data_IF_486178950089
#
_entry.id   IF_486178950089
#
_cell.length_a   1.000
_cell.length_b   1.000
_cell.length_c   1.000
_cell.angle_alpha   90.00
_cell.angle_beta   90.00
_cell.angle_gamma   90.00
#
_symmetry.space_group_name_H-M   'P 1'
#
loop_
_entity.id
_entity.type
_entity.pdbx_description
1 polymer ?
#
# COMPACT_ATOMS: atom_id res chain seq x y z
N UNK A 1 -15.39 -2.13 8.75
CA UNK A 1 -14.68 -1.36 8.05
C UNK A 1 -14.60 -1.91 6.93
N UNK A 2 -14.57 -1.91 5.23
CA UNK A 2 -14.04 -2.50 4.29
C UNK A 2 -12.70 -2.38 3.47
N UNK A 3 -12.15 -3.26 3.39
CA UNK A 3 -10.90 -3.37 2.60
C UNK A 3 -11.10 -4.18 1.21
N UNK A 4 -10.75 -3.45 -0.12
CA UNK A 4 -10.93 -4.29 -1.00
C UNK A 4 -9.74 -4.07 -1.83
N UNK A 5 -8.87 -5.49 -2.39
CA UNK A 5 -8.16 -5.18 -3.14
C UNK A 5 -8.19 -4.78 -4.70
N UNK A 6 -7.42 -3.96 -5.53
CA UNK A 6 -8.09 -3.42 -6.70
C UNK A 6 -6.91 -4.25 -7.94
N UNK A 7 -5.52 -4.74 -7.47
CA UNK A 7 -4.53 -5.18 -8.52
C UNK A 7 -3.23 -4.99 -7.45
N UNK A 8 -2.43 -5.61 -7.60
CA UNK A 8 -1.21 -5.68 -7.45
C UNK A 8 -0.79 -4.98 -5.62
N UNK A 9 -0.54 -3.74 -5.39
CA UNK A 9 -0.40 -2.65 -4.22
C UNK A 9 -1.85 -2.04 -3.78
N UNK A 10 -2.50 -1.78 -5.18
CA UNK A 10 -3.82 -0.87 -4.84
C UNK A 10 -4.78 -1.63 -4.05
N UNK A 11 -5.49 -1.26 -2.87
CA UNK A 11 -6.14 -1.00 -1.94
C UNK A 11 -6.95 -0.06 -1.70
N UNK A 12 -8.38 -0.20 -1.83
CA UNK A 12 -9.33 0.57 -1.27
C UNK A 12 -9.62 0.35 0.37
N UNK A 13 -9.74 1.31 0.90
CA UNK A 13 -10.47 0.81 2.49
C UNK A 13 -11.32 2.25 2.59
N UNK A 14 -12.82 1.64 3.27
CA UNK A 14 -14.18 2.23 3.21
C UNK A 14 -14.62 2.26 4.69
N UNK A 15 -14.55 3.41 5.77
CA UNK A 15 -15.15 3.93 6.68
C UNK A 15 -15.68 5.01 7.02
N UNK A 16 -17.18 4.71 7.83
CA UNK A 16 -17.73 5.54 8.39
C UNK A 16 -18.56 6.46 6.83
N UNK A 17 -18.28 6.04 5.57
CA UNK A 17 -19.02 6.69 4.30
C UNK A 17 -17.55 7.53 3.94
N UNK A 18 -16.55 7.87 4.77
CA UNK A 18 -15.49 8.02 3.80
C UNK A 18 -14.62 6.63 2.95
N UNK A 19 -13.87 7.00 1.87
CA UNK A 19 -13.42 5.83 0.64
C UNK A 19 -11.82 6.16 0.33
N UNK A 20 -10.84 5.95 1.09
CA UNK A 20 -9.07 6.00 0.74
C UNK A 20 -9.33 4.93 -0.25
N UNK A 21 -8.28 5.24 -1.25
CA UNK A 21 -7.49 4.47 -2.36
C UNK A 21 -5.87 4.41 -2.08
N UNK A 22 -5.39 3.76 -1.80
CA UNK A 22 -4.13 3.15 -1.57
C UNK A 22 -3.48 2.90 -2.70
N UNK A 23 -2.09 3.36 -3.79
CA UNK A 23 -1.41 3.19 -4.51
C UNK A 23 -1.76 2.32 -6.07
N UNK A 24 -3.28 3.60 -6.33
CA UNK A 24 -3.30 3.60 -7.75
C UNK A 24 -2.66 3.33 -8.95
N UNK A 25 -1.62 2.09 -8.79
CA UNK A 25 -0.51 2.22 -9.76
C UNK A 25 -1.12 1.43 -11.51
N UNK A 26 0.23 1.41 -12.43
CA UNK A 26 -0.29 0.87 -13.19
C UNK A 26 -0.94 -0.44 -13.68
N UNK A 27 -1.10 -1.63 -12.39
CA UNK A 27 -1.79 -2.75 -12.77
C UNK A 27 -2.60 -2.58 -11.94
N UNK A 28 -3.05 -1.35 -11.30
CA UNK A 28 -4.75 -1.58 -10.64
C UNK A 28 -5.63 -1.24 -11.76
N UNK A 29 -6.75 -1.55 -11.59
CA UNK A 29 -8.23 -2.08 -12.03
C UNK A 29 -8.54 -0.39 -12.11
N UNK A 30 -9.45 0.01 -12.76
CA UNK A 30 -10.11 1.67 -13.23
C UNK A 30 -10.80 1.64 -12.35
N UNK A 31 -11.69 0.64 -11.73
CA UNK A 31 -12.93 0.83 -10.71
C UNK A 31 -12.15 1.62 -9.21
N UNK A 32 -10.85 1.00 -8.94
CA UNK A 32 -10.21 1.43 -7.95
C UNK A 32 -10.69 3.08 -7.54
N UNK A 33 -10.34 3.69 -8.35
CA UNK A 33 -10.33 5.38 -7.62
C UNK A 33 -12.05 5.39 -7.93
N UNK A 34 -13.28 5.02 -7.90
CA UNK A 34 -14.30 5.29 -8.55
C UNK A 34 -14.87 6.09 -7.16
N UNK A 35 -15.29 7.16 -7.07
CA UNK A 35 -15.62 7.83 -6.06
C UNK A 35 -15.03 7.89 -4.92
N UNK A 36 -13.58 7.62 -4.91
CA UNK A 36 -12.70 7.76 -3.78
C UNK A 36 -12.50 9.57 -3.61
N UNK A 37 -12.71 9.67 -1.91
CA UNK A 37 -12.54 10.56 -1.29
C UNK A 37 -11.15 11.17 -0.82
N UNK A 38 -10.14 10.26 -0.96
CA UNK A 38 -8.75 10.70 -0.69
C UNK A 38 -7.76 9.36 -1.65
N UNK A 39 -7.39 9.93 -2.22
CA UNK A 39 -5.69 9.06 -2.86
C UNK A 39 -4.34 8.98 -1.91
N UNK A 40 -4.03 8.05 -1.49
CA UNK A 40 -2.83 8.23 -0.80
C UNK A 40 -2.08 7.49 -1.84
N UNK A 41 -0.75 7.57 -1.56
CA UNK A 41 0.76 6.95 -2.59
C UNK A 41 1.94 7.00 -1.90
N UNK A 42 2.08 6.43 -1.77
CA UNK A 42 3.56 5.85 -0.79
C UNK A 42 4.97 5.97 -1.39
N UNK A 43 5.14 5.98 -2.85
CA UNK A 43 6.20 5.93 -3.84
C UNK A 43 5.89 6.41 -5.18
N UNK A 44 7.15 7.14 -6.08
CA UNK A 44 6.78 7.11 -7.42
C UNK A 44 7.14 6.06 -8.32
N UNK A 45 7.11 4.70 -8.10
CA UNK A 45 7.15 3.72 -8.97
C UNK A 45 6.04 3.28 -9.90
N UNK A 46 5.54 3.18 -11.20
CA UNK A 46 4.85 2.85 -11.61
C UNK A 46 3.83 2.17 -11.25
N UNK A 47 3.90 0.86 -10.97
CA UNK A 47 3.31 0.10 -10.43
C UNK A 47 2.40 0.70 -9.08
N UNK A 48 2.60 1.62 -8.04
CA UNK A 48 1.93 2.40 -7.62
C UNK A 48 1.78 3.72 -7.52
N UNK A 49 2.04 4.91 -8.56
CA UNK A 49 1.41 5.79 -9.18
C UNK A 49 1.34 5.71 -11.00
N UNK A 50 0.50 5.91 -11.18
CA UNK A 50 -0.65 6.26 -12.69
C UNK A 50 -1.38 7.70 -12.38
N UNK A 51 -1.03 8.35 -13.39
CA UNK A 51 -1.54 9.74 -13.42
C UNK A 51 -2.85 9.37 -14.20
N UNK A 52 -3.31 8.67 -15.38
CA UNK A 52 -4.75 8.65 -15.69
C UNK A 52 -5.53 8.07 -14.54
N UNK A 53 -5.48 7.43 -13.61
CA UNK A 53 -5.91 6.61 -12.69
C UNK A 53 -6.49 7.88 -11.75
N UNK A 54 -5.27 9.14 -11.57
CA UNK A 54 -5.94 10.01 -10.46
C UNK A 54 -6.47 11.05 -11.35
N UNK A 55 -6.38 11.18 -12.70
CA UNK A 55 -6.91 12.04 -13.78
C UNK A 55 -8.72 11.57 -13.40
N UNK A 56 -8.63 10.10 -13.56
CA UNK A 56 -10.54 9.65 -13.53
C UNK A 56 -11.43 10.03 -12.27
N UNK A 57 -10.21 10.65 -11.32
CA UNK A 57 -11.06 11.04 -9.60
C UNK A 57 -10.79 12.40 -9.33
N UNK A 58 -11.66 13.12 -8.74
CA UNK A 58 -11.48 14.73 -7.95
C UNK A 58 -10.96 15.11 -6.66
N UNK A 59 -10.61 13.50 -6.61
CA UNK A 59 -9.65 13.55 -4.71
C UNK A 59 -8.86 14.01 -4.44
N UNK A 60 -8.13 14.88 -3.63
CA UNK A 60 -6.74 15.03 -3.18
C UNK A 60 -5.98 13.94 -2.90
N UNK A 61 -4.78 14.31 -3.02
CA UNK A 61 -3.43 13.13 -3.86
C UNK A 61 -3.04 13.49 -2.22
N UNK A 62 -2.58 12.52 -1.15
CA UNK A 62 -1.85 12.68 -0.35
C UNK A 62 -0.70 11.97 -0.51
N UNK A 63 0.97 12.38 -0.67
CA UNK A 63 1.83 11.68 -0.80
C UNK A 63 2.91 12.11 -0.65
N UNK A 64 4.42 11.97 -0.75
CA UNK A 64 5.44 12.39 -0.43
C UNK A 64 6.14 13.20 -1.31
N UNK A 65 7.28 13.95 -0.99
CA UNK A 65 8.28 14.56 -1.39
C UNK A 65 8.30 14.45 -3.25
N UNK A 66 9.00 13.15 -3.02
CA UNK A 66 9.66 12.38 -4.28
C UNK A 66 8.58 12.09 -5.51
N UNK A 67 7.43 11.89 -5.23
CA UNK A 67 5.72 11.81 -5.97
C UNK A 67 5.28 13.26 -6.53
N UNK A 68 5.34 14.13 -5.68
CA UNK A 68 4.91 15.31 -5.75
C UNK A 68 5.61 16.35 -6.36
N UNK A 69 7.56 15.74 -6.89
CA UNK A 69 7.98 15.79 -8.10
C UNK A 69 7.92 15.56 -9.45
N UNK A 70 7.65 14.12 -9.34
CA UNK A 70 7.11 13.42 -10.97
C UNK A 70 5.79 14.13 -11.27
N UNK A 71 4.92 14.21 -10.12
CA UNK A 71 3.31 14.45 -10.73
C UNK A 71 3.88 16.31 -11.36
N UNK A 72 4.55 17.32 -10.20
CA UNK A 72 4.75 18.30 -10.94
C UNK A 72 5.38 18.45 -12.42
N UNK A 73 6.25 17.39 -12.65
CA UNK A 73 7.44 17.43 -13.87
C UNK A 73 6.40 16.58 -15.03
N UNK A 74 5.39 15.30 -14.82
CA UNK A 74 5.24 14.65 -15.70
C UNK A 74 3.31 14.71 -15.72
N UNK A 75 2.96 15.28 -14.59
CA UNK A 75 1.54 15.95 -14.55
C UNK A 75 1.05 16.58 -13.61
N UNK A 76 1.65 18.21 -14.59
CA UNK A 76 1.00 19.37 -13.36
C UNK A 76 -0.30 19.42 -13.49
N UNK A 77 -1.21 18.95 -14.31
CA UNK A 77 -2.54 19.43 -14.23
C UNK A 77 -3.38 18.98 -12.71
N UNK A 78 -2.31 17.68 -12.21
CA UNK A 78 -2.70 17.39 -10.73
C UNK A 78 -2.30 17.97 -9.45
N UNK A 79 -1.59 18.80 -10.09
CA UNK A 79 -0.31 19.34 -8.55
C UNK A 79 -1.21 20.35 -7.78
N UNK A 80 -2.16 21.29 -8.22
CA UNK A 80 -3.01 21.41 -6.99
C UNK A 80 -3.84 21.00 -6.45
N UNK A 81 -4.05 19.64 -6.64
CA UNK A 81 -4.60 18.61 -5.78
C UNK A 81 -3.76 17.88 -4.72
N UNK A 82 -2.80 18.03 -4.90
CA UNK A 82 -1.05 17.08 -4.18
C UNK A 82 -0.76 18.12 -2.79
N UNK A 83 -1.04 17.08 -1.55
CA UNK A 83 -0.50 17.34 -0.28
C UNK A 83 0.82 16.31 -0.02
N UNK A 84 1.89 17.08 -0.17
CA UNK A 84 2.93 16.42 0.64
C UNK A 84 3.07 16.27 2.19
N UNK A 85 3.62 15.11 2.58
CA UNK A 85 3.58 14.50 3.83
C UNK A 85 5.10 14.08 4.02
N UNK A 86 5.29 13.92 5.02
CA UNK A 86 6.49 13.16 5.40
C UNK A 86 6.19 12.28 6.67
N UNK A 87 7.58 11.46 7.18
CA UNK A 87 7.38 10.48 8.37
C UNK A 87 7.23 11.30 9.61
N UNK A 88 5.84 10.29 10.41
CA UNK A 88 5.45 10.69 11.50
C UNK A 88 4.05 11.81 11.33
N UNK A 89 4.05 12.36 10.23
CA UNK A 89 2.86 13.58 10.26
C UNK A 89 1.10 12.45 10.24
N UNK A 90 0.28 13.34 11.18
CA UNK A 90 -0.88 13.09 11.25
C UNK A 90 -1.97 13.40 10.75
N UNK A 91 -2.45 12.90 10.16
CA UNK A 91 -3.94 13.27 9.33
C UNK A 91 -4.94 13.55 9.68
N UNK A 92 -5.60 14.10 9.38
CA UNK A 92 -7.28 13.72 9.44
C UNK A 92 -8.04 13.93 8.14
N UNK A 93 -8.45 12.64 7.63
CA UNK A 93 -8.71 12.35 6.20
C UNK A 93 -9.94 11.71 6.31
N UNK A 94 -11.27 12.04 7.12
CA UNK A 94 -12.43 11.75 7.60
C UNK A 94 -11.97 10.03 8.56
N UNK A 95 -10.66 9.55 7.90
CA UNK A 95 -10.50 8.55 9.05
C UNK A 95 -8.85 8.84 9.74
N UNK A 96 -8.13 8.62 10.99
CA UNK A 96 -7.20 9.25 11.31
C UNK A 96 -5.89 8.63 10.80
N UNK A 97 -4.85 8.98 10.35
CA UNK A 97 -3.48 8.17 9.20
C UNK A 97 -2.44 8.67 9.81
N UNK A 98 -1.49 8.14 9.98
CA UNK A 98 -0.27 8.14 10.53
C UNK A 98 0.91 7.80 9.22
N UNK A 99 1.58 8.57 8.51
CA UNK A 99 2.41 8.74 7.75
C UNK A 99 3.95 7.71 8.42
N UNK A 100 4.07 6.49 8.15
CA UNK A 100 5.10 5.64 8.61
C UNK A 100 6.65 5.30 7.45
N UNK A 101 7.74 5.48 7.99
CA UNK A 101 8.94 5.26 7.52
C UNK A 101 9.24 6.21 6.35
N UNK A 102 10.44 6.23 5.58
CA UNK A 102 10.57 7.49 4.91
C UNK A 102 11.65 6.49 3.05
N UNK A 103 11.88 5.46 3.83
CA UNK A 103 13.04 4.72 2.31
C UNK A 103 12.04 3.78 2.30
N UNK A 104 12.41 3.20 0.82
CA UNK A 104 11.83 1.97 -0.03
C UNK A 104 13.15 0.54 0.59
N UNK A 105 12.64 -0.54 0.57
CA UNK A 105 13.50 -1.37 0.34
C UNK A 105 14.69 -1.19 -0.73
N UNK A 106 16.03 -1.81 -0.29
CA UNK A 106 17.03 -1.50 -0.52
C UNK A 106 16.98 -2.47 -2.27
N UNK A 107 16.47 -2.17 -3.17
CA UNK A 107 16.97 -3.11 -4.48
C UNK A 107 17.78 -3.20 -5.16
N UNK A 108 18.83 -2.68 -4.84
CA UNK A 108 20.08 -3.19 -5.00
C UNK A 108 21.41 -2.09 -4.36
N UNK A 109 22.56 -2.59 -4.29
CA UNK A 109 23.02 -1.27 -3.37
C UNK A 109 23.75 -0.56 -4.57
N UNK A 110 23.79 -0.80 -5.84
CA UNK A 110 24.37 0.46 -6.52
C UNK A 110 23.43 1.26 -6.85
N UNK A 111 22.26 1.14 -7.07
CA UNK A 111 21.18 2.01 -6.92
C UNK A 111 20.74 2.80 -5.97
N UNK A 112 20.81 4.10 -6.43
CA UNK A 112 20.04 4.95 -5.09
C UNK A 112 18.90 5.09 -4.69
N UNK A 113 19.11 5.25 -3.25
CA UNK A 113 17.64 4.43 -2.32
C UNK A 113 16.45 5.35 -2.25
N UNK A 114 15.35 4.91 -3.06
CA UNK A 114 13.80 5.24 -3.44
C UNK A 114 13.45 5.75 -1.95
N UNK A 115 12.97 7.53 -2.28
CA UNK A 115 11.79 7.23 -1.07
C UNK A 115 10.43 6.55 -0.69
N UNK A 116 10.02 6.38 0.09
CA UNK A 116 8.45 5.73 0.28
C UNK A 116 7.93 5.85 1.95
N UNK A 117 7.04 6.22 1.85
CA UNK A 117 6.40 6.10 3.81
C UNK A 117 5.00 5.19 3.04
N UNK A 118 5.01 4.55 4.10
CA UNK A 118 3.58 3.67 4.24
C UNK A 118 2.48 4.79 5.39
N UNK A 119 1.39 3.89 5.03
CA UNK A 119 -0.11 4.71 5.57
C UNK A 119 -0.33 3.63 6.83
N UNK A 120 -0.36 4.39 7.74
CA UNK A 120 -1.16 3.79 8.88
C UNK A 120 -2.72 4.46 9.28
N UNK A 121 -3.92 3.55 8.79
CA UNK A 121 -5.10 4.08 9.02
C UNK A 121 -5.81 3.40 10.08
N UNK A 122 -6.50 4.67 11.13
CA UNK A 122 -7.26 3.95 12.03
C UNK A 122 -9.04 4.27 11.88
N UNK A 123 -9.88 3.15 11.46
CA UNK A 123 -11.11 2.72 11.30
C UNK A 123 -11.63 2.52 12.03
N UNK A 124 -12.10 2.98 12.88
CA UNK A 124 -12.75 2.77 15.10
C UNK A 124 -12.20 2.80 15.45
N UNK A 125 -12.49 0.87 15.93
CA UNK A 125 -11.45 0.24 16.79
C UNK A 125 -10.47 -0.64 16.00
N UNK A 126 -10.74 -0.52 14.42
CA UNK A 126 -9.68 -1.59 14.01
C UNK A 126 -8.88 -0.51 12.76
N UNK A 127 -7.52 -0.90 12.43
CA UNK A 127 -6.55 -0.56 12.25
C UNK A 127 -5.47 -0.94 11.18
N UNK A 128 -5.17 -0.17 10.26
CA UNK A 128 -4.71 -0.58 8.50
C UNK A 128 -3.83 -0.29 8.04
N UNK A 129 -2.72 -0.44 7.95
CA UNK A 129 -1.41 -0.82 7.48
C UNK A 129 -1.13 -1.22 6.07
N UNK A 130 -0.10 -0.26 5.29
CA UNK A 130 -0.19 0.08 3.98
C UNK A 130 1.85 0.78 4.25
N UNK A 131 2.51 -0.81 4.12
CA UNK A 131 3.51 -0.35 3.73
C UNK A 131 4.31 0.52 3.01
N UNK A 132 3.51 0.28 1.83
CA UNK A 132 4.29 0.56 -0.01
C UNK A 132 5.24 -0.62 0.23
N UNK A 133 6.39 -0.03 -0.77
CA UNK A 133 7.43 -0.94 -0.86
C UNK A 133 8.74 -1.00 0.38
N UNK A 134 8.33 -1.06 1.40
CA UNK A 134 9.04 -1.35 2.41
C UNK A 134 8.54 -2.26 3.29
N UNK A 135 9.73 -2.93 4.20
CA UNK A 135 9.24 -3.48 5.08
C UNK A 135 9.72 -2.97 7.03
N UNK A 136 8.98 -1.42 6.77
CA UNK A 136 9.77 -1.29 7.92
C UNK A 136 7.83 -1.05 9.06
N UNK A 137 8.14 -2.15 10.03
CA UNK A 137 6.95 -2.01 10.87
C UNK A 137 6.24 -0.78 11.64
N UNK A 138 5.13 -0.81 11.58
CA UNK A 138 4.62 0.32 12.02
C UNK A 138 5.01 1.35 13.79
N UNK A 139 5.95 0.26 14.12
CA UNK A 139 5.79 0.54 15.49
C UNK A 139 4.98 0.27 16.69
N UNK A 140 3.68 0.07 16.21
CA UNK A 140 2.76 -0.35 17.32
C UNK A 140 1.76 -1.78 16.91
N UNK A 141 0.88 -2.26 17.63
CA UNK A 141 -0.07 -3.28 17.23
C UNK A 141 -1.45 -2.79 16.36
N UNK A 142 -1.61 -3.54 15.48
CA UNK A 142 -2.49 -3.09 14.27
C UNK A 142 -2.97 -4.47 14.30
N UNK A 143 -4.40 -4.14 13.43
CA UNK A 143 -5.79 -5.57 13.12
C UNK A 143 -5.38 -5.97 11.65
N UNK A 144 -4.65 -5.51 10.63
CA UNK A 144 -4.38 -5.42 9.22
C UNK A 144 -3.38 -4.77 8.67
N UNK A 145 -2.26 -6.09 7.88
CA UNK A 145 -1.21 -5.90 7.61
C UNK A 145 -1.65 -5.97 6.07
N UNK A 146 -1.32 -4.60 5.05
CA UNK A 146 -1.29 -4.84 3.81
C UNK A 146 0.25 -5.29 3.68
N UNK A 147 0.46 -6.80 3.36
CA UNK A 147 1.98 -7.08 3.28
C UNK A 147 2.77 -7.27 2.13
N UNK A 148 3.44 -6.66 1.78
CA UNK A 148 3.86 -7.01 -0.08
C UNK A 148 4.97 -8.81 0.05
N UNK A 149 4.36 -9.44 -0.95
CA UNK A 149 5.18 -10.69 -1.47
C UNK A 149 5.76 -11.15 -2.33
N UNK A 150 5.78 -9.90 -3.48
CA UNK A 150 6.31 -10.07 -4.67
C UNK A 150 7.12 -9.03 -5.09
N UNK A 151 8.20 -9.19 -4.99
CA UNK A 151 9.13 -8.06 -5.71
C UNK A 151 10.66 -8.20 -6.17
N UNK A 152 11.25 -7.51 -7.05
CA UNK A 152 12.74 -8.22 -7.95
C UNK A 152 13.66 -7.51 -6.33
N UNK A 153 13.18 -6.89 -5.59
CA UNK A 153 14.56 -6.76 -4.38
C UNK A 153 13.46 -7.41 -2.76
N UNK A 154 12.61 -8.32 -2.96
CA UNK A 154 12.19 -8.90 -2.01
C UNK A 154 12.40 -10.51 -2.04
N UNK A 155 12.79 -10.75 -0.68
CA UNK A 155 12.99 -13.03 -0.92
C UNK A 155 11.88 -13.40 -0.04
N UNK A 156 11.22 -14.60 -0.21
CA UNK A 156 10.29 -15.17 0.40
C UNK A 156 10.80 -15.23 2.07
N UNK A 157 11.59 -15.45 2.16
CA UNK A 157 12.18 -15.05 3.86
C UNK A 157 11.38 -13.72 4.58
N UNK A 158 12.15 -12.75 3.69
CA UNK A 158 11.82 -11.25 3.65
C UNK A 158 10.22 -11.01 4.55
N UNK A 159 9.79 -11.19 3.87
CA UNK A 159 8.17 -11.21 3.49
C UNK A 159 7.28 -11.74 4.47
N UNK A 160 8.18 -13.76 4.91
CA UNK A 160 7.39 -14.37 6.20
C UNK A 160 7.74 -13.58 7.59
N UNK A 161 8.78 -12.76 7.33
CA UNK A 161 10.05 -11.98 8.41
C UNK A 161 9.43 -10.88 9.17
N UNK A 162 8.91 -10.27 7.75
CA UNK A 162 7.85 -9.24 8.40
C UNK A 162 6.86 -9.61 8.98
N UNK A 163 5.64 -10.54 7.87
CA UNK A 163 4.46 -10.38 8.80
C UNK A 163 4.84 -10.95 10.30
N UNK A 164 5.56 -12.09 10.93
CA UNK A 164 5.69 -12.26 11.77
C UNK A 164 6.02 -11.15 12.97
N UNK A 165 6.87 -9.83 12.66
CA UNK A 165 7.37 -9.35 13.19
C UNK A 165 6.52 -7.84 13.43
N UNK A 166 5.31 -7.52 12.67
CA UNK A 166 4.45 -6.94 12.59
C UNK A 166 3.07 -7.35 13.31
N UNK A 167 3.23 -8.92 13.29
CA UNK A 167 2.01 -9.38 13.97
C UNK A 167 0.35 -8.99 13.80
N UNK A 168 0.11 -8.48 12.67
CA UNK A 168 -0.94 -8.60 12.83
C UNK A 168 -2.00 -9.67 12.79
N UNK A 169 -3.26 -9.36 13.64
CA UNK A 169 -3.74 -11.18 13.36
C UNK A 169 -4.07 -11.37 12.17
N UNK A 170 -4.90 -10.58 10.71
CA UNK A 170 -4.93 -10.89 9.87
C UNK A 170 -3.64 -10.15 8.65
N UNK A 171 -3.55 -10.27 7.88
CA UNK A 171 -2.81 -10.13 6.96
C UNK A 171 -3.38 -10.46 5.23
N UNK A 172 -2.66 -9.11 4.67
CA UNK A 172 -3.36 -9.31 2.92
C UNK A 172 -2.62 -9.67 2.37
N UNK A 173 -1.80 -10.19 1.36
CA UNK A 173 -0.84 -10.25 0.25
C UNK A 173 -1.08 -9.69 -0.33
N UNK A 174 -0.18 -8.75 -0.79
CA UNK A 174 -0.86 -7.01 -2.40
C UNK A 174 0.76 -7.37 -2.65
N UNK A 175 1.21 -6.22 -3.63
CA UNK A 175 2.31 -6.57 -4.83
C UNK A 175 2.57 -8.22 -5.29
N UNK A 176 1.05 -8.42 -6.02
CA UNK A 176 1.12 -9.70 -6.20
C UNK A 176 1.60 -9.95 -8.06
N UNK A 177 1.64 -8.62 -8.53
CA UNK A 177 1.76 -9.06 -10.24
C UNK A 177 2.89 -9.22 -10.34
N UNK A 178 4.04 -9.45 -9.89
CA UNK A 178 5.46 -9.45 -10.29
C UNK A 178 5.31 -11.36 -10.37
N UNK A 179 5.34 -11.84 -9.87
CA UNK A 179 5.13 -13.31 -9.81
C UNK A 179 4.15 -13.92 -11.01
N UNK A 180 4.33 -15.13 -10.83
CA UNK A 180 3.42 -16.05 -12.05
C UNK A 180 2.66 -16.89 -10.95
N UNK A 181 1.69 -17.34 -11.25
CA UNK A 181 0.31 -18.10 -10.10
C UNK A 181 1.54 -19.54 -9.86
N UNK A 182 2.19 -19.97 -10.17
CA UNK A 182 2.81 -20.77 -9.62
C UNK A 182 3.88 -20.20 -8.57
N UNK A 183 4.68 -19.50 -8.50
CA UNK A 183 5.31 -18.74 -7.77
C UNK A 183 4.68 -18.00 -6.52
N UNK A 184 3.36 -17.78 -6.74
CA UNK A 184 1.79 -17.30 -5.88
C UNK A 184 1.42 -18.32 -5.14
N UNK A 185 1.40 -19.31 -5.93
CA UNK A 185 1.13 -20.81 -5.07
C UNK A 185 2.22 -21.02 -3.80
N UNK A 186 3.54 -20.86 -4.41
CA UNK A 186 4.33 -21.15 -3.02
C UNK A 186 4.80 -20.56 -2.06
N UNK A 187 4.23 -19.08 -2.39
CA UNK A 187 4.32 -17.93 -1.22
C UNK A 187 2.87 -18.69 -0.35
N UNK A 188 1.79 -18.97 -0.88
CA UNK A 188 1.01 -19.24 0.08
C UNK A 188 1.27 -20.43 0.97
N UNK A 189 1.92 -21.57 0.35
CA UNK A 189 2.27 -22.68 1.02
C UNK A 189 3.27 -21.90 1.87
N UNK A 190 4.50 -21.11 2.26
CA UNK A 190 5.64 -20.59 3.18
C UNK A 190 4.68 -20.18 3.97
N UNK A 191 3.88 -19.06 3.79
CA UNK A 191 3.16 -18.40 4.60
C UNK A 191 2.45 -19.68 5.34
N UNK A 192 1.49 -19.85 4.56
CA UNK A 192 0.49 -21.16 5.77
C UNK A 192 1.23 -21.71 6.84
N UNK A 193 2.93 -22.34 5.98
CA UNK A 193 3.41 -23.03 7.12
C UNK A 193 4.48 -22.02 8.27
N UNK A 194 4.81 -20.74 7.78
CA UNK A 194 5.63 -20.17 8.71
C UNK A 194 4.63 -18.81 9.52
N UNK A 195 3.82 -18.51 9.41
CA UNK A 195 3.02 -17.46 9.56
C UNK A 195 2.57 -18.05 11.22
N UNK A 196 2.54 -19.17 11.56
CA UNK A 196 2.32 -19.34 12.86
C UNK A 196 0.82 -19.33 12.99
N UNK A 197 0.18 -18.76 14.32
CA UNK A 197 -1.07 -18.18 14.48
C UNK A 197 -1.90 -17.48 13.68
N UNK A 198 -1.28 -16.62 13.08
CA UNK A 198 -1.57 -14.90 12.16
C UNK A 198 -2.35 -15.62 10.90
N UNK A 199 -3.54 -15.00 10.30
CA UNK A 199 -4.31 -15.20 9.58
C UNK A 199 -3.42 -14.63 8.29
N UNK A 200 -2.93 -15.59 7.08
CA UNK A 200 -2.32 -14.48 5.80
C UNK A 200 -3.29 -14.97 4.56
N UNK A 201 -3.78 -14.45 4.07
CA UNK A 201 -4.50 -14.55 2.79
C UNK A 201 -4.05 -13.53 1.59
N UNK A 202 -4.53 -14.22 0.34
CA UNK A 202 -4.14 -13.28 -1.14
C UNK A 202 -5.64 -13.45 -1.45
N UNK A 203 -6.76 -12.26 -1.76
CA UNK A 203 -7.66 -12.18 -2.32
C UNK A 203 -7.94 -11.50 -3.88
N UNK A 204 -8.44 -12.84 -5.03
CA UNK A 204 -8.61 -11.83 -6.14
C UNK A 204 -8.84 -10.07 -6.21
N UNK A 205 -8.57 -10.03 -7.76
CA UNK A 205 -8.50 -8.42 -7.49
C UNK A 205 -10.30 -7.98 -7.80
N UNK A 206 -10.52 -6.89 -7.34
CA UNK A 206 -11.87 -6.65 -7.11
C UNK A 206 -12.88 -7.25 -5.91
N UNK A 207 -12.34 -8.22 -5.25
CA UNK A 207 -12.36 -9.25 -3.77
C UNK A 207 -11.70 -8.21 -2.71
N UNK A 208 -13.11 -8.13 -1.53
CA UNK A 208 -12.83 -7.71 -0.27
C UNK A 208 -11.94 -8.93 1.03
N UNK A 209 -11.91 -8.21 1.70
CA UNK A 209 -10.49 -8.97 2.93
C UNK A 209 -11.74 -9.04 3.80
N UNK A 210 -12.52 -10.55 3.91
CA UNK A 210 -12.55 -11.00 5.14
C UNK A 210 -12.76 -11.24 6.52
#
# INVERSE_FOLDING_TARGET
MRITKFGHACVRVEHAGVRLVLDPGGFTAREAVTGADVVLITHEHADHYDADHLRAVEAPIVTIDAVARVIAAHAPDLSERVRVVGPGDLLDLGVPVRVVGEKHAVIHPDYPRFDNSGYLLTCGDQSVYHPGDALTPPGEAIDVLLAPISAPWLKMSEAVDFVREVRAPRSLGIHDKVYSDLALGMVDTHMANLVGDLSFVRVPDGADLE
#
